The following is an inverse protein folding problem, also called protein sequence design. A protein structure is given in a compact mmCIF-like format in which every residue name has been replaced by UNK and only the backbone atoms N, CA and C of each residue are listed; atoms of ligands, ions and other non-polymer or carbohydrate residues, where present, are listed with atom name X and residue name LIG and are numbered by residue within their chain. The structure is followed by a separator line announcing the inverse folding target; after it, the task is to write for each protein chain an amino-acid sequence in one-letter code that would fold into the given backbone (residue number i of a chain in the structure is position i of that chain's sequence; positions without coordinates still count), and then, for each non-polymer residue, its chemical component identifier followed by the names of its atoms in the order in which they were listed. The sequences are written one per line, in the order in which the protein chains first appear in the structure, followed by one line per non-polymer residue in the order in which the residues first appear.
data_IF_641753653192
#
_entry.id   IF_641753653192
#
_cell.length_a   1.000
_cell.length_b   1.000
_cell.length_c   1.000
_cell.angle_alpha   90.00
_cell.angle_beta   90.00
_cell.angle_gamma   90.00
#
_symmetry.space_group_name_H-M   'P 1'
#
loop_
_entity.id
_entity.type
_entity.pdbx_description
1 polymer ?
#
# COMPACT_ATOMS: atom_id res chain seq x y z
N UNK A 1 7.59 4.80 20.08
CA UNK A 1 6.79 4.41 18.46
C UNK A 1 5.35 4.14 18.63
N UNK A 2 5.50 2.95 19.65
CA UNK A 2 4.35 2.51 20.10
C UNK A 2 3.17 3.37 20.46
N UNK A 3 3.07 4.44 21.30
CA UNK A 3 1.93 5.55 21.58
C UNK A 3 1.71 6.39 20.46
N UNK A 4 2.85 6.75 19.64
CA UNK A 4 1.99 7.51 18.10
C UNK A 4 1.23 6.37 17.48
N UNK A 5 1.49 4.90 17.27
CA UNK A 5 1.07 4.40 16.51
C UNK A 5 -0.81 3.90 17.31
N UNK A 6 -0.40 3.71 18.51
CA UNK A 6 -1.57 3.40 19.22
C UNK A 6 -2.60 4.82 18.92
N UNK A 7 -1.80 5.73 19.21
CA UNK A 7 -2.99 7.36 18.92
C UNK A 7 -3.50 7.20 17.24
N UNK A 8 -2.52 7.13 16.19
CA UNK A 8 -3.07 6.43 15.23
C UNK A 8 -3.98 6.05 14.82
N UNK A 9 -3.62 4.43 15.48
CA UNK A 9 -4.63 3.51 15.48
C UNK A 9 -6.03 3.90 16.01
N UNK A 10 -6.54 4.64 17.15
CA UNK A 10 -7.19 4.88 17.96
C UNK A 10 -8.29 6.28 17.09
N UNK A 11 -7.55 7.24 15.99
CA UNK A 11 -7.73 7.84 15.57
C UNK A 11 -8.53 7.16 14.19
N UNK A 12 -7.80 6.19 12.81
CA UNK A 12 -8.12 5.56 12.15
C UNK A 12 -9.72 4.89 12.56
N UNK A 13 -9.94 4.26 13.69
CA UNK A 13 -11.34 3.69 14.31
C UNK A 13 -11.87 4.81 14.40
N UNK A 14 -12.14 6.04 15.19
CA UNK A 14 -13.19 7.01 15.43
C UNK A 14 -13.25 8.00 13.70
N UNK A 15 -12.82 7.84 13.25
CA UNK A 15 -12.71 8.56 11.45
C UNK A 15 -13.86 7.41 10.62
N UNK A 16 -13.37 5.98 11.17
CA UNK A 16 -14.18 5.07 10.71
C UNK A 16 -15.79 5.24 10.80
N UNK A 17 -16.00 5.00 12.23
CA UNK A 17 -17.11 5.62 13.22
C UNK A 17 -17.37 6.85 12.63
N UNK A 18 -17.56 7.66 12.45
CA UNK A 18 -17.58 9.24 11.87
C UNK A 18 -18.16 9.09 10.35
N UNK A 19 -17.26 8.34 9.32
CA UNK A 19 -17.88 8.09 8.45
C UNK A 19 -19.57 7.64 8.11
N UNK A 20 -19.51 6.42 8.72
CA UNK A 20 -20.49 5.71 9.47
C UNK A 20 -21.75 6.65 10.02
N UNK A 21 -21.57 7.67 10.24
CA UNK A 21 -22.34 8.53 10.86
C UNK A 21 -23.16 9.60 10.03
N UNK A 22 -21.95 9.99 8.93
CA UNK A 22 -22.21 10.93 8.17
C UNK A 22 -23.13 10.85 7.11
N UNK A 23 -24.44 10.93 6.81
CA UNK A 23 -25.41 11.23 5.57
C UNK A 23 -24.94 11.83 4.45
N UNK A 24 -23.35 13.07 4.26
CA UNK A 24 -23.14 13.46 3.43
C UNK A 24 -22.44 13.00 2.48
N UNK A 25 -22.46 12.63 1.55
CA UNK A 25 -21.68 11.51 0.23
C UNK A 25 -20.16 12.52 0.45
N UNK A 26 -20.48 13.52 -0.09
CA UNK A 26 -18.87 14.57 0.05
C UNK A 26 -18.56 14.78 0.87
N UNK A 27 -18.62 14.65 2.45
CA UNK A 27 -18.33 14.70 3.87
C UNK A 27 -17.41 12.92 3.73
N UNK A 28 -18.21 11.97 3.63
CA UNK A 28 -17.82 11.06 3.50
C UNK A 28 -16.48 10.51 2.46
N UNK A 29 -16.86 10.88 1.76
CA UNK A 29 -15.49 11.18 0.99
C UNK A 29 -14.19 11.90 1.36
N UNK A 30 -14.67 12.56 2.06
CA UNK A 30 -13.73 13.84 2.65
C UNK A 30 -12.84 12.92 4.13
N UNK A 31 -13.65 12.37 4.51
CA UNK A 31 -13.63 11.77 5.57
C UNK A 31 -12.66 10.38 5.28
N UNK A 32 -13.01 9.96 4.39
CA UNK A 32 -12.09 8.55 3.48
C UNK A 32 -10.85 8.93 2.79
N UNK A 33 -10.47 10.54 2.42
CA UNK A 33 -9.56 10.98 2.54
C UNK A 33 -8.49 11.08 3.33
N UNK A 34 -9.05 11.38 4.41
CA UNK A 34 -8.51 11.25 5.53
C UNK A 34 -8.04 10.09 6.36
N UNK A 35 -8.70 8.67 6.74
CA UNK A 35 -8.34 7.60 6.74
C UNK A 35 -7.77 6.91 5.69
N UNK A 36 -7.20 7.39 4.42
CA UNK A 36 -6.51 6.73 4.19
C UNK A 36 -4.65 7.20 4.36
N UNK A 37 -4.84 8.86 4.68
CA UNK A 37 -3.85 9.34 5.11
C UNK A 37 -3.15 8.60 6.47
N UNK A 38 -4.37 8.35 7.43
CA UNK A 38 -3.58 7.95 8.33
C UNK A 38 -3.68 6.15 8.34
N UNK A 39 -4.09 5.74 7.62
CA UNK A 39 -3.90 4.29 6.86
C UNK A 39 -2.10 4.36 6.58
N UNK A 40 -1.54 5.06 5.87
CA UNK A 40 -0.27 5.29 5.55
C UNK A 40 0.51 5.69 6.39
N UNK A 41 0.22 6.30 7.42
CA UNK A 41 0.92 7.28 8.35
C UNK A 41 1.56 5.23 9.39
N UNK A 42 0.42 5.09 9.84
CA UNK A 42 0.62 3.40 10.31
C UNK A 42 1.17 2.60 9.64
N UNK A 43 1.28 2.34 8.50
CA UNK A 43 2.45 1.37 7.59
C UNK A 43 3.83 2.13 7.90
N UNK A 44 3.90 3.44 7.75
CA UNK A 44 5.44 4.45 8.05
C UNK A 44 6.11 3.77 9.14
N UNK A 45 5.14 3.65 10.02
CA UNK A 45 4.96 3.21 11.53
C UNK A 45 5.91 1.71 12.09
N UNK A 46 4.87 1.22 11.32
CA UNK A 46 5.10 -0.31 10.85
C UNK A 46 6.78 -0.71 10.26
N UNK A 47 6.93 -0.05 9.50
CA UNK A 47 8.28 0.05 8.66
C UNK A 47 9.75 0.00 9.55
N UNK A 48 9.53 1.26 10.34
CA UNK A 48 10.00 1.56 11.30
C UNK A 48 10.83 0.42 12.28
N UNK A 49 9.70 -0.19 12.35
CA UNK A 49 9.79 -1.24 13.40
C UNK A 49 10.29 -2.47 12.72
N UNK A 50 10.60 -2.63 11.55
CA UNK A 50 11.03 -3.74 11.02
C UNK A 50 12.85 -3.72 11.49
N UNK A 51 12.99 -4.64 11.99
CA UNK A 51 14.44 -5.30 12.48
C UNK A 51 15.66 -4.79 11.69
N UNK A 52 15.46 -4.94 10.07
CA UNK A 52 16.03 -4.78 8.98
C UNK A 52 15.99 -3.13 8.58
N UNK A 53 15.81 -2.15 8.74
CA UNK A 53 15.66 -0.96 8.10
C UNK A 53 16.94 -0.53 8.28
N UNK A 54 18.05 -1.11 7.83
CA UNK A 54 19.55 -0.26 7.83
C UNK A 54 19.20 0.37 6.39
N UNK A 55 18.79 1.74 6.39
CA UNK A 55 18.97 2.89 5.83
C UNK A 55 20.24 3.42 5.58
N UNK A 56 20.74 2.44 5.16
CA UNK A 56 22.48 2.84 4.89
C UNK A 56 22.35 3.46 3.92
N UNK A 57 22.03 5.33 4.11
CA UNK A 57 22.34 6.06 2.92
C UNK A 57 23.46 6.34 2.13
N UNK A 58 24.41 5.60 2.86
CA UNK A 58 25.54 5.45 2.01
C UNK A 58 26.12 3.90 0.94
N UNK A 59 25.18 3.29 0.81
CA UNK A 59 25.44 2.19 0.48
C UNK A 59 24.63 2.22 -1.25
N UNK A 60 25.99 2.67 -1.86
CA UNK A 60 25.50 2.42 -3.86
C UNK A 60 25.47 0.85 -4.11
N UNK A 61 24.14 0.68 -4.18
CA UNK A 61 23.53 -0.72 -4.79
C UNK A 61 24.23 0.09 -6.49
N UNK A 62 24.81 -1.37 -7.49
CA UNK A 62 24.94 -1.98 -8.56
C UNK A 62 23.29 -1.31 -9.66
N UNK A 63 23.32 -1.08 -10.38
CA UNK A 63 22.01 -0.70 -11.28
C UNK A 63 21.85 -1.78 -11.18
N UNK A 64 21.76 -2.99 -11.05
CA UNK A 64 21.78 -4.52 -11.87
C UNK A 64 21.35 -4.64 -10.36
N UNK A 65 21.93 -4.85 -9.54
CA UNK A 65 21.23 -5.41 -8.34
C UNK A 65 19.88 -4.20 -7.80
N UNK A 66 19.17 -3.06 -7.84
CA UNK A 66 18.60 -2.02 -7.90
C UNK A 66 17.21 -2.86 -9.21
N UNK A 67 17.54 -3.49 -9.98
CA UNK A 67 16.54 -3.85 -11.30
C UNK A 67 16.16 -5.36 -10.46
N UNK A 68 16.76 -6.15 -10.18
CA UNK A 68 16.99 -7.40 -9.84
C UNK A 68 15.51 -7.09 -8.72
N UNK A 69 15.98 -6.05 -7.38
CA UNK A 69 15.45 -5.63 -6.22
C UNK A 69 13.86 -4.97 -7.13
N UNK A 70 13.69 -4.81 -8.08
CA UNK A 70 12.57 -3.95 -8.87
C UNK A 70 11.69 -5.62 -9.37
N UNK A 71 12.19 -6.31 -9.84
CA UNK A 71 11.84 -7.41 -10.60
C UNK A 71 11.04 -8.36 -9.59
N UNK A 72 11.84 -8.78 -8.30
CA UNK A 72 11.32 -9.61 -7.30
C UNK A 72 10.20 -8.59 -6.57
N UNK A 73 10.29 -7.37 -6.42
CA UNK A 73 9.16 -6.33 -5.78
C UNK A 73 7.79 -6.71 -7.10
N UNK A 74 8.34 -7.02 -8.74
CA UNK A 74 7.27 -7.31 -9.50
C UNK A 74 6.59 -8.95 -9.44
N UNK A 75 7.50 -9.80 -9.05
CA UNK A 75 6.95 -11.04 -8.73
C UNK A 75 6.32 -11.52 -7.70
N UNK A 76 6.48 -10.64 -6.02
CA UNK A 76 5.21 -10.57 -5.15
C UNK A 76 3.91 -9.73 -5.18
N UNK A 77 4.19 -8.63 -6.79
CA UNK A 77 3.04 -8.04 -7.23
C UNK A 77 1.97 -8.66 -7.63
N UNK A 78 2.79 -9.95 -8.53
CA UNK A 78 2.12 -11.08 -9.29
C UNK A 78 1.31 -11.83 -8.13
N UNK A 79 1.86 -12.50 -7.53
CA UNK A 79 1.92 -13.40 -6.33
C UNK A 79 0.28 -12.62 -5.22
N UNK A 80 0.57 -11.50 -4.85
CA UNK A 80 -0.49 -11.03 -4.37
C UNK A 80 -1.67 -10.52 -5.02
N UNK A 81 -1.75 -10.39 -6.04
CA UNK A 81 -2.98 -10.19 -7.23
C UNK A 81 -3.63 -11.59 -7.23
N UNK A 82 -3.01 -12.98 -7.37
CA UNK A 82 -3.26 -14.03 -7.04
C UNK A 82 -4.29 -14.46 -6.10
N UNK A 83 -3.77 -14.05 -4.53
CA UNK A 83 -4.12 -13.72 -3.07
C UNK A 83 -5.56 -13.12 -3.04
N UNK A 84 -5.42 -11.62 -3.86
CA UNK A 84 -6.90 -11.00 -3.74
C UNK A 84 -7.94 -11.38 -4.89
N UNK A 85 -7.26 -12.20 -5.87
CA UNK A 85 -8.53 -13.28 -6.61
C UNK A 85 -9.32 -13.93 -5.86
N UNK A 86 -8.09 -14.77 -4.88
CA UNK A 86 -9.32 -15.31 -3.86
C UNK A 86 -9.82 -15.07 -3.12
N UNK A 87 -9.82 -13.61 -2.03
CA UNK A 87 -10.39 -12.77 -1.82
C UNK A 87 -11.49 -12.82 -2.40
N UNK A 88 -11.51 -11.98 -3.66
CA UNK A 88 -13.12 -11.42 -4.17
C UNK A 88 -13.64 -12.93 -4.26
N UNK A 89 -13.36 -14.19 -4.46
CA UNK A 89 -14.32 -15.07 -4.92
C UNK A 89 -14.68 -15.32 -3.52
N UNK A 90 -14.27 -15.08 -2.50
CA UNK A 90 -14.82 -15.33 -0.76
C UNK A 90 -15.52 -14.42 -0.45
N UNK A 91 -15.67 -12.97 -0.77
CA UNK A 91 -16.07 -11.77 -0.22
C UNK A 91 -17.70 -11.89 -0.05
N UNK A 92 -18.31 -11.98 0.80
CA UNK A 92 -19.63 -12.05 1.20
C UNK A 92 -20.41 -10.80 1.83
N UNK A 93 -19.61 -9.69 1.24
CA UNK A 93 -20.62 -8.42 1.38
C UNK A 93 -20.07 -7.39 0.45
N UNK A 94 -21.25 -6.77 -0.07
CA UNK A 94 -20.55 -5.68 -1.17
C UNK A 94 -19.44 -4.58 -0.57
N UNK A 95 -19.33 -4.62 0.52
CA UNK A 95 -18.42 -3.86 0.64
C UNK A 95 -16.82 -4.46 0.82
N UNK A 96 -16.80 -5.62 1.35
CA UNK A 96 -15.42 -6.37 1.27
C UNK A 96 -15.27 -6.40 -0.35
N UNK A 97 -16.41 -6.52 -1.40
CA UNK A 97 -16.10 -6.42 -2.46
C UNK A 97 -15.36 -5.37 -3.23
N UNK A 98 -15.71 -3.95 -2.53
CA UNK A 98 -15.32 -2.65 -3.25
C UNK A 98 -14.24 -2.83 -2.71
N UNK A 99 -14.02 -2.95 -1.10
CA UNK A 99 -12.24 -2.31 -0.93
C UNK A 99 -10.87 -3.86 -1.28
N UNK A 100 -11.71 -4.90 -1.64
CA UNK A 100 -10.79 -5.86 -2.55
C UNK A 100 -10.87 -5.17 -4.11
N UNK A 101 -11.80 -4.89 -4.21
CA UNK A 101 -11.26 -4.32 -5.81
C UNK A 101 -10.26 -2.53 -5.66
N UNK A 102 -10.47 -2.20 -4.89
CA UNK A 102 -9.89 -0.89 -4.39
C UNK A 102 -8.11 -1.23 -4.17
N UNK A 103 -7.98 -2.41 -3.73
CA UNK A 103 -6.86 -2.96 -3.15
C UNK A 103 -6.14 -3.42 -4.22
N UNK A 104 -7.43 -3.98 -5.23
CA UNK A 104 -6.60 -5.02 -7.10
C UNK A 104 -5.85 -3.64 -7.39
N UNK A 105 -6.76 -2.93 -7.52
CA UNK A 105 -6.69 -2.03 -8.98
C UNK A 105 -5.28 -1.38 -8.24
N UNK A 106 -5.00 -0.45 -7.04
CA UNK A 106 -3.98 -0.13 -6.17
C UNK A 106 -2.19 -1.16 -6.31
N UNK A 107 -2.45 -2.12 -6.40
CA UNK A 107 -1.92 -2.98 -6.69
C UNK A 107 -1.10 -3.65 -7.97
N UNK A 108 -2.24 -3.55 -9.32
CA UNK A 108 -1.95 -3.14 -10.64
C UNK A 108 -1.37 -2.30 -10.83
N UNK A 109 -1.36 -0.81 -10.52
CA UNK A 109 -1.01 0.47 -10.60
C UNK A 109 0.43 0.58 -10.32
N UNK A 110 0.82 0.20 -8.86
CA UNK A 110 2.13 -0.44 -8.12
C UNK A 110 2.78 -1.32 -9.19
N UNK A 111 2.34 -2.41 -9.63
CA UNK A 111 2.77 -3.22 -10.59
C UNK A 111 3.61 -2.78 -11.76
N UNK A 112 2.49 -1.79 -12.77
CA UNK A 112 3.20 -1.00 -13.33
C UNK A 112 3.67 -0.21 -13.64
N UNK A 113 3.62 0.49 -12.65
CA UNK A 113 4.65 1.66 -12.41
C UNK A 113 6.22 1.26 -12.37
N UNK A 114 6.16 0.04 -11.24
CA UNK A 114 7.09 -0.38 -11.17
C UNK A 114 7.95 -1.10 -12.71
N UNK A 115 7.21 -1.98 -13.30
CA UNK A 115 7.58 -2.14 -14.59
C UNK A 115 8.28 -1.35 -15.15
N UNK A 116 7.66 -0.36 -15.92
CA UNK A 116 7.84 1.20 -17.00
C UNK A 116 8.92 1.60 -15.82
N UNK A 117 9.67 1.69 -14.60
CA UNK A 117 10.94 1.98 -14.13
C UNK A 117 11.97 0.64 -14.41
N UNK A 118 11.69 -0.56 -14.59
CA UNK A 118 12.72 -1.19 -14.91
C UNK A 118 13.10 -0.93 -16.03
N UNK A 119 11.76 -0.83 -17.17
CA UNK A 119 12.45 -1.01 -19.05
C UNK A 119 12.93 0.68 -18.79
N UNK A 120 12.54 1.93 -18.17
CA UNK A 120 13.48 3.06 -18.31
C UNK A 120 14.81 2.55 -17.89
N UNK A 121 15.19 1.83 -16.58
CA UNK A 121 16.48 1.94 -16.05
C UNK A 121 17.58 0.92 -17.14
N UNK A 122 16.39 0.10 -17.71
CA UNK A 122 17.25 -1.02 -18.42
C UNK A 122 17.98 -0.31 -19.71
N UNK A 123 16.83 0.88 -20.39
CA UNK A 123 16.89 1.69 -21.53
C UNK A 123 18.19 2.19 -21.26
N UNK A 124 18.19 2.88 -20.27
CA UNK A 124 19.38 3.81 -19.71
C UNK A 124 21.31 3.33 -20.16
N UNK A 125 20.83 2.03 -20.38
CA UNK A 125 22.71 1.43 -20.23
C UNK A 125 22.40 0.98 -21.82
N UNK A 126 21.89 1.41 -22.71
CA UNK A 126 21.89 1.15 -24.54
C UNK A 126 21.97 2.79 -24.82
#
# INVERSE_FOLDING_TARGET
MDKIRSEELHHLVELMKLKSAVKSDYIAEFVDGIIRETYLRLRLLDVLSLPEISLNTGESKPLEEVIKTLEDMCQRYEEHLAEIKKLRERAKTPLELEIIASLEKSLERSHITTRMLINALTESRG
#
